data_IF_086337658127
#
_entry.id   IF_086337658127
#
_cell.length_a   1.000
_cell.length_b   1.000
_cell.length_c   1.000
_cell.angle_alpha   90.00
_cell.angle_beta   90.00
_cell.angle_gamma   90.00
#
_symmetry.space_group_name_H-M   'P 1'
#
loop_
_entity.id
_entity.type
_entity.pdbx_description
1 polymer ?
#
# COMPACT_ATOMS: atom_id res chain seq x y z
N UNK A 1 -30.75 -33.03 -26.77
CA UNK A 1 -30.69 -32.41 -25.56
C UNK A 1 -29.60 -31.33 -25.10
N UNK A 2 -29.74 -30.32 -25.07
CA UNK A 2 -29.18 -29.15 -24.62
C UNK A 2 -29.01 -28.91 -23.21
N UNK A 3 -27.65 -28.99 -22.36
CA UNK A 3 -28.11 -28.47 -21.10
C UNK A 3 -27.50 -27.19 -20.78
N UNK A 4 -28.31 -26.15 -20.66
CA UNK A 4 -27.78 -24.90 -20.22
C UNK A 4 -27.16 -25.44 -19.10
N UNK A 5 -26.01 -25.15 -18.58
CA UNK A 5 -24.63 -24.82 -17.38
C UNK A 5 -25.22 -23.58 -17.14
N UNK A 6 -26.21 -23.29 -16.14
CA UNK A 6 -26.29 -21.97 -15.50
C UNK A 6 -24.97 -21.91 -14.49
N UNK A 7 -24.32 -21.02 -14.73
CA UNK A 7 -23.20 -20.54 -13.78
C UNK A 7 -23.97 -19.43 -12.83
N UNK A 8 -23.94 -19.83 -11.40
CA UNK A 8 -24.18 -19.02 -10.83
C UNK A 8 -22.85 -17.74 -10.97
N UNK A 9 -23.93 -16.23 -10.38
CA UNK A 9 -23.89 -15.17 -10.52
C UNK A 9 -22.93 -15.04 -9.13
N UNK A 10 -21.44 -14.44 -9.13
CA UNK A 10 -20.66 -14.48 -7.97
C UNK A 10 -21.19 -12.86 -7.49
N UNK A 11 -21.95 -12.76 -6.50
CA UNK A 11 -22.44 -11.82 -5.85
C UNK A 11 -21.05 -11.23 -5.10
N UNK A 12 -20.47 -10.44 -5.52
CA UNK A 12 -19.15 -9.82 -4.79
C UNK A 12 -19.85 -9.00 -3.96
N UNK A 13 -19.33 -9.33 -2.58
CA UNK A 13 -19.72 -8.47 -1.34
C UNK A 13 -18.94 -7.72 -1.11
N UNK A 14 -19.52 -6.32 -1.13
CA UNK A 14 -18.80 -4.71 -1.10
C UNK A 14 -18.20 -4.83 -0.07
N UNK A 15 -18.72 -5.34 1.12
CA UNK A 15 -18.65 -5.65 2.82
C UNK A 15 -16.76 -6.23 3.37
N UNK A 16 -16.42 -5.34 4.30
CA UNK A 16 -15.63 -6.26 5.00
C UNK A 16 -16.17 -7.52 5.42
N UNK A 17 -14.99 -8.91 4.97
CA UNK A 17 -15.27 -9.94 5.57
C UNK A 17 -14.53 -10.50 6.41
N UNK A 18 -13.62 -9.60 7.02
CA UNK A 18 -12.59 -10.20 8.46
C UNK A 18 -12.47 -8.50 9.59
N UNK A 19 -12.96 -8.44 10.51
CA UNK A 19 -12.23 -7.38 11.41
C UNK A 19 -11.70 -7.96 12.98
N UNK A 20 -10.89 -6.52 12.98
CA UNK A 20 -10.08 -7.34 14.25
C UNK A 20 -10.15 -5.78 15.25
N UNK A 21 -10.29 -5.83 16.52
CA UNK A 21 -10.24 -4.79 17.57
C UNK A 21 -9.39 -5.29 18.52
N UNK A 22 -8.37 -3.81 18.79
CA UNK A 22 -7.45 -3.86 19.83
C UNK A 22 -7.11 -2.62 20.45
N UNK A 23 -6.36 -2.83 21.14
CA UNK A 23 -6.52 -1.19 22.09
C UNK A 23 -4.92 -1.29 22.42
N UNK A 24 -4.53 0.04 21.46
CA UNK A 24 -3.16 0.36 21.68
C UNK A 24 -2.83 0.74 23.08
N UNK A 25 -1.71 -0.02 23.97
CA UNK A 25 -1.37 -0.02 25.24
C UNK A 25 -0.07 0.99 25.86
N UNK A 26 0.60 0.92 25.17
CA UNK A 26 1.91 2.00 25.59
C UNK A 26 1.86 3.46 24.83
N UNK A 27 1.04 4.11 24.73
CA UNK A 27 0.64 5.02 23.92
C UNK A 27 0.19 6.64 25.25
N UNK A 28 1.02 7.35 24.20
CA UNK A 28 1.02 8.69 25.07
C UNK A 28 -0.43 9.38 25.21
N UNK A 29 -1.41 8.78 24.11
CA UNK A 29 -2.71 9.42 23.90
C UNK A 29 -3.69 8.34 24.69
N UNK A 30 -4.84 8.68 24.37
CA UNK A 30 -6.12 7.45 25.19
C UNK A 30 -5.75 6.28 24.31
N UNK A 31 -6.47 5.56 24.79
CA UNK A 31 -6.11 4.54 24.90
C UNK A 31 -7.43 3.68 24.73
N UNK A 32 -7.95 4.48 23.48
CA UNK A 32 -9.03 4.12 22.77
C UNK A 32 -9.54 2.77 21.90
N UNK A 33 -10.19 2.05 21.48
CA UNK A 33 -9.89 0.65 20.93
C UNK A 33 -9.57 1.43 19.03
N UNK A 34 -9.20 0.39 18.62
CA UNK A 34 -9.16 0.49 16.98
C UNK A 34 -9.89 -0.44 16.35
N UNK A 35 -10.31 -0.65 15.08
CA UNK A 35 -10.90 -1.36 14.65
C UNK A 35 -10.15 -1.17 13.42
N UNK A 36 -10.22 -2.57 12.72
CA UNK A 36 -9.82 -2.64 11.37
C UNK A 36 -10.36 -3.91 10.53
N UNK A 37 -10.75 -3.15 9.40
CA UNK A 37 -12.01 -3.77 8.62
C UNK A 37 -11.26 -4.45 7.27
N UNK A 38 -11.14 -5.68 7.19
CA UNK A 38 -10.49 -6.38 5.52
C UNK A 38 -11.47 -6.89 5.09
N UNK A 39 -11.28 -5.92 3.51
CA UNK A 39 -12.20 -6.87 2.52
C UNK A 39 -11.72 -7.90 1.79
N UNK A 40 -10.30 -8.53 2.18
CA UNK A 40 -9.71 -9.39 1.53
C UNK A 40 -8.28 -9.19 1.89
N UNK A 41 -7.63 -10.57 1.63
CA UNK A 41 -6.10 -10.26 1.88
C UNK A 41 -5.59 -10.35 0.72
N UNK A 42 -4.50 -9.78 0.57
CA UNK A 42 -3.26 -9.51 -0.88
C UNK A 42 -3.03 -10.61 -1.65
N UNK A 43 -3.39 -10.62 -3.12
CA UNK A 43 -2.69 -11.31 -3.57
C UNK A 43 -0.67 -11.89 -3.73
N UNK A 44 -0.33 -12.90 -4.28
CA UNK A 44 0.84 -12.93 -4.40
C UNK A 44 1.20 -12.22 -5.41
N UNK A 45 0.62 -11.89 -6.62
CA UNK A 45 1.10 -10.39 -7.12
C UNK A 45 1.17 -9.36 -6.98
N UNK A 46 0.76 -8.90 -5.84
CA UNK A 46 0.20 -7.72 -5.03
C UNK A 46 1.30 -7.51 -4.06
N UNK A 47 1.93 -8.82 -3.40
CA UNK A 47 3.20 -9.03 -2.47
C UNK A 47 3.91 -8.72 -3.17
N UNK A 48 4.63 -9.55 -3.92
CA UNK A 48 5.60 -9.36 -4.68
C UNK A 48 6.03 -8.34 -5.42
N UNK A 49 5.41 -7.46 -5.76
CA UNK A 49 5.48 -5.95 -6.28
C UNK A 49 6.01 -5.19 -5.10
N UNK A 50 5.14 -5.59 -4.22
CA UNK A 50 5.73 -4.57 -2.89
C UNK A 50 6.91 -5.29 -2.69
N UNK A 51 7.29 -6.74 -2.31
CA UNK A 51 8.80 -6.73 -1.80
C UNK A 51 9.49 -6.60 -3.49
N UNK A 52 9.55 -6.24 -4.30
CA UNK A 52 9.89 -5.81 -5.11
C UNK A 52 10.94 -4.22 -5.44
N UNK A 53 9.58 -3.69 -4.97
CA UNK A 53 9.90 -2.26 -4.68
C UNK A 53 11.13 -1.79 -3.79
N UNK A 54 10.60 -2.90 -2.25
CA UNK A 54 11.87 -2.94 -1.21
C UNK A 54 13.34 -2.97 -1.58
N UNK A 55 13.40 -4.30 -2.21
CA UNK A 55 14.79 -4.89 -2.84
C UNK A 55 15.00 -4.71 -4.02
N UNK A 56 15.37 -4.12 -4.96
CA UNK A 56 14.80 -3.42 -6.14
C UNK A 56 14.85 -1.70 -6.09
N UNK A 57 15.12 -0.77 -5.32
CA UNK A 57 14.84 0.58 -5.23
C UNK A 57 15.04 1.30 -6.40
N UNK A 58 14.32 1.67 -7.34
CA UNK A 58 14.47 2.45 -8.54
C UNK A 58 14.41 2.08 -9.82
N UNK A 59 14.23 0.61 -9.80
CA UNK A 59 13.69 -0.35 -10.46
C UNK A 59 12.44 0.38 -11.65
N UNK A 60 12.33 0.29 -12.69
CA UNK A 60 11.08 1.09 -13.33
C UNK A 60 10.16 0.39 -13.17
N UNK A 61 8.78 0.96 -12.46
CA UNK A 61 8.01 0.90 -12.65
C UNK A 61 7.31 -0.19 -13.92
N UNK A 62 7.24 -1.42 -14.36
CA UNK A 62 6.23 -1.88 -14.99
C UNK A 62 5.13 -1.30 -15.70
N UNK A 63 5.01 -0.55 -16.20
CA UNK A 63 3.98 0.61 -17.20
C UNK A 63 2.68 -0.62 -17.33
N UNK A 64 1.67 -1.10 -16.21
CA UNK A 64 0.59 -1.73 -16.02
C UNK A 64 0.16 -1.40 -17.72
N UNK A 65 -0.02 -2.03 -18.74
CA UNK A 65 -0.59 -2.07 -20.11
C UNK A 65 -1.34 -0.74 -20.12
N UNK A 66 -1.14 0.27 -20.03
CA UNK A 66 -2.08 1.71 -21.29
C UNK A 66 -1.50 1.25 -22.54
N UNK A 67 -1.98 0.83 -23.31
CA UNK A 67 -1.67 0.28 -24.66
C UNK A 67 -1.00 1.46 -25.40
N UNK A 68 0.57 0.21 -25.81
CA UNK A 68 1.37 1.04 -26.60
C UNK A 68 0.56 1.64 -27.62
N UNK A 69 0.45 2.90 -27.75
CA UNK A 69 0.18 3.72 -29.22
C UNK A 69 1.06 3.32 -30.25
N UNK A 70 0.71 2.45 -30.80
CA UNK A 70 1.10 2.06 -32.18
C UNK A 70 2.31 2.54 -32.37
N UNK A 71 3.54 1.81 -32.59
CA UNK A 71 5.15 2.62 -33.26
C UNK A 71 4.21 2.16 -35.12
N UNK A 72 4.49 3.82 -35.02
CA UNK A 72 4.60 4.83 -36.32
C UNK A 72 5.11 3.73 -37.13
N UNK A 73 4.07 3.19 -38.10
CA UNK A 73 5.22 2.45 -39.76
C UNK A 73 5.30 3.53 -40.32
N UNK A 74 6.71 3.19 -40.26
CA UNK A 74 7.03 4.45 -41.56
C UNK A 74 6.21 4.67 -43.09
N UNK A 75 5.75 3.20 -43.12
CA UNK A 75 4.87 2.94 -44.32
C UNK A 75 3.60 2.82 -44.33
N UNK A 76 2.90 3.68 -43.40
CA UNK A 76 1.98 3.79 -43.17
C UNK A 76 0.86 4.92 -44.43
N UNK A 77 0.04 4.73 -45.44
CA UNK A 77 -0.29 5.56 -46.53
C UNK A 77 -0.40 6.81 -45.91
N UNK A 78 -1.34 6.80 -44.80
CA UNK A 78 -2.05 7.55 -44.39
C UNK A 78 -1.15 9.38 -43.98
N UNK A 79 0.64 8.54 -43.90
CA UNK A 79 1.47 9.68 -43.15
C UNK A 79 2.38 10.51 -44.62
N UNK A 80 1.44 10.28 -45.54
CA UNK A 80 2.11 10.94 -46.95
C UNK A 80 1.72 12.33 -46.92
N UNK A 81 3.08 12.99 -47.29
CA UNK A 81 3.40 14.64 -47.04
C UNK A 81 2.69 15.36 -48.35
N UNK A 82 1.65 16.04 -47.86
CA UNK A 82 0.85 16.80 -49.15
C UNK A 82 2.01 17.45 -50.10
N UNK A 83 2.14 17.49 -50.89
CA UNK A 83 2.60 17.87 -52.03
C UNK A 83 1.52 19.34 -52.76
N UNK A 84 1.48 20.61 -51.58
CA UNK A 84 1.15 21.63 -52.48
C UNK A 84 0.32 22.30 -51.35
N UNK A 85 1.20 23.21 -50.55
CA UNK A 85 0.59 24.66 -49.89
C UNK A 85 1.75 25.78 -50.18
N UNK A 86 1.07 26.81 -50.41
CA UNK A 86 1.68 28.13 -51.08
C UNK A 86 1.99 28.88 -50.03
N UNK A 87 4.00 29.42 -50.49
CA UNK A 87 4.50 30.06 -49.32
C UNK A 87 3.71 31.74 -49.40
N UNK A 88 3.75 32.34 -47.80
CA UNK A 88 3.46 33.86 -48.13
C UNK A 88 3.67 34.04 -46.58
N UNK A 89 4.56 34.43 -45.75
CA UNK A 89 4.12 35.11 -44.32
C UNK A 89 5.49 35.74 -43.63
N UNK A 90 6.43 36.62 -44.44
CA UNK A 90 7.51 37.25 -43.31
C UNK A 90 6.62 38.25 -42.36
N UNK A 91 6.50 37.25 -40.41
CA UNK A 91 6.21 37.92 -39.69
C UNK A 91 7.84 38.27 -38.68
N UNK A 92 8.12 39.29 -38.84
CA UNK A 92 8.90 40.12 -37.88
C UNK A 92 8.67 39.97 -36.16
N UNK A 93 9.78 39.69 -35.07
CA UNK A 93 9.59 40.24 -34.27
C UNK A 93 8.91 39.34 -32.80
N UNK A 94 10.37 38.49 -32.10
CA UNK A 94 9.84 38.32 -30.93
C UNK A 94 11.02 38.31 -30.58
N UNK A 95 11.86 39.18 -29.99
CA UNK A 95 13.40 38.93 -29.04
C UNK A 95 12.90 38.37 -27.79
N UNK A 96 13.82 37.93 -27.00
CA UNK A 96 13.73 37.51 -25.64
C UNK A 96 13.29 36.15 -25.25
N UNK A 97 13.83 35.66 -25.65
CA UNK A 97 14.23 34.31 -24.62
C UNK A 97 15.58 34.00 -24.10
N UNK A 98 15.94 34.60 -22.59
CA UNK A 98 16.72 34.42 -21.98
C UNK A 98 16.75 32.82 -21.49
N UNK A 99 18.36 32.20 -22.34
CA UNK A 99 18.84 31.17 -21.89
C UNK A 99 19.00 31.18 -20.59
N UNK A 100 18.00 30.36 -19.81
CA UNK A 100 18.41 29.73 -18.97
C UNK A 100 19.17 28.66 -18.64
N UNK A 101 20.44 29.37 -17.82
CA UNK A 101 21.55 28.38 -17.77
C UNK A 101 20.78 27.41 -17.28
N UNK A 102 20.75 26.07 -17.67
CA UNK A 102 20.47 24.84 -17.58
C UNK A 102 21.91 23.93 -16.26
N UNK A 103 21.44 24.91 -15.00
CA UNK A 103 22.48 24.60 -14.12
C UNK A 103 22.61 23.24 -13.88
N UNK A 104 23.46 22.63 -13.86
CA UNK A 104 23.97 20.97 -14.35
C UNK A 104 23.31 20.86 -12.77
N UNK A 105 21.59 20.21 -12.44
CA UNK A 105 21.43 19.59 -11.07
C UNK A 105 22.51 18.53 -10.69
N UNK A 106 22.99 18.29 -9.97
CA UNK A 106 23.40 17.09 -9.63
C UNK A 106 22.21 15.67 -9.59
N UNK A 107 22.39 14.67 -10.31
CA UNK A 107 21.69 13.50 -10.72
C UNK A 107 20.81 13.43 -9.33
N UNK A 108 19.54 12.78 -9.29
CA UNK A 108 19.53 12.51 -7.98
C UNK A 108 19.03 11.52 -7.47
N UNK A 109 19.87 11.40 -6.41
CA UNK A 109 19.83 10.07 -5.34
C UNK A 109 19.13 9.06 -5.84
N UNK A 110 19.60 7.59 -6.13
CA UNK A 110 18.96 6.52 -6.23
C UNK A 110 17.95 6.35 -4.74
N UNK A 111 16.07 6.31 -5.46
CA UNK A 111 15.74 6.06 -4.10
C UNK A 111 16.15 4.81 -3.00
N UNK A 112 15.37 5.30 -2.09
CA UNK A 112 15.45 4.44 -0.98
C UNK A 112 14.63 3.28 -1.05
N UNK A 113 15.19 2.01 -0.89
CA UNK A 113 14.26 1.31 -0.42
C UNK A 113 12.80 1.80 0.39
N UNK A 114 12.85 2.29 1.18
CA UNK A 114 11.54 2.88 1.87
C UNK A 114 10.63 4.00 1.39
N UNK A 115 11.07 4.71 0.71
CA UNK A 115 9.96 5.63 -0.22
C UNK A 115 10.31 4.60 -1.69
N UNK A 116 10.91 3.91 -2.20
CA UNK A 116 10.53 2.78 -3.32
C UNK A 116 8.89 2.06 -2.78
N UNK A 117 9.41 1.40 -1.45
CA UNK A 117 8.14 0.59 -0.74
C UNK A 117 6.95 1.41 -0.58
N UNK A 118 6.95 2.95 -0.18
CA UNK A 118 6.19 4.20 0.05
C UNK A 118 4.90 4.80 -1.29
N UNK A 119 5.76 4.45 -1.92
CA UNK A 119 5.49 4.56 -3.65
C UNK A 119 4.52 3.70 -3.93
N UNK A 120 5.08 2.32 -3.78
CA UNK A 120 4.11 0.98 -4.10
C UNK A 120 3.39 0.58 -3.50
N UNK A 121 3.19 1.31 -2.07
CA UNK A 121 1.44 1.32 -1.39
C UNK A 121 0.95 2.21 -1.77
N UNK A 122 1.45 3.87 -2.32
CA UNK A 122 -0.09 4.53 -2.78
C UNK A 122 -0.56 3.64 -3.75
N UNK A 123 0.21 3.37 -5.10
CA UNK A 123 -0.51 2.38 -6.01
C UNK A 123 -0.86 1.30 -5.86
N UNK A 124 -0.94 0.63 -4.89
CA UNK A 124 -1.88 -0.89 -4.48
C UNK A 124 -3.05 -0.32 -4.16
N UNK A 125 -3.96 -1.66 -4.55
CA UNK A 125 -5.34 -1.39 -4.20
C UNK A 125 -5.51 -1.42 -3.19
N UNK A 126 -6.62 -0.70 -2.21
CA UNK A 126 -6.63 -0.29 -0.64
C UNK A 126 -7.54 -2.35 -0.66
N UNK A 127 -7.16 -2.87 0.37
CA UNK A 127 -7.45 -3.96 1.08
C UNK A 127 -8.15 -4.39 2.62
N UNK A 128 -8.17 -3.01 3.15
CA UNK A 128 -9.13 -3.01 4.45
C UNK A 128 -8.72 -1.55 4.51
N UNK A 129 -9.16 -1.01 6.14
CA UNK A 129 -8.85 -0.03 6.45
C UNK A 129 -8.96 -0.17 8.22
N UNK A 130 -8.04 0.90 8.31
CA UNK A 130 -7.66 0.59 9.82
C UNK A 130 -8.38 2.35 10.87
N UNK A 131 -9.48 1.98 11.22
CA UNK A 131 -10.07 3.14 12.14
C UNK A 131 -9.89 2.92 13.67
N UNK A 132 -9.57 4.72 13.99
CA UNK A 132 -9.52 5.06 15.38
C UNK A 132 -10.79 5.69 16.11
N UNK A 133 -10.40 6.91 16.50
CA UNK A 133 -11.28 7.42 17.03
C UNK A 133 -11.23 9.24 16.52
N UNK A 134 -10.10 9.19 15.06
CA UNK A 134 -10.08 9.98 14.31
C UNK A 134 -11.21 9.66 13.09
N UNK A 135 -11.70 10.89 12.40
CA UNK A 135 -12.68 10.71 11.33
C UNK A 135 -12.46 10.55 9.96
N UNK A 136 -11.21 10.02 9.91
CA UNK A 136 -10.37 9.66 8.63
C UNK A 136 -9.82 8.42 9.27
N UNK A 137 -10.24 7.62 8.68
CA UNK A 137 -9.25 6.00 8.38
C UNK A 137 -8.55 6.01 7.63
N UNK A 138 -6.99 4.76 8.09
CA UNK A 138 -6.23 4.96 7.41
C UNK A 138 -6.42 3.64 6.32
N UNK A 139 -6.02 4.01 5.34
CA UNK A 139 -5.96 2.44 4.36
C UNK A 139 -4.95 1.39 4.28
N UNK A 140 -5.47 0.19 4.34
CA UNK A 140 -4.35 -0.97 4.28
C UNK A 140 -4.09 -1.23 2.85
N UNK A 141 -3.07 -1.09 2.53
CA UNK A 141 -2.40 -1.53 1.11
C UNK A 141 -2.22 -2.70 0.65
N UNK A 142 -1.55 -3.46 1.86
CA UNK A 142 -1.48 -4.99 2.24
C UNK A 142 -1.70 -5.65 3.15
N UNK A 143 -1.92 -6.94 3.14
CA UNK A 143 -2.42 -7.54 4.58
C UNK A 143 -2.18 -8.90 3.48
N UNK A 144 -1.39 -10.06 4.68
CA UNK A 144 -0.77 -11.01 4.58
C UNK A 144 -1.19 -11.42 6.12
N UNK A 145 -1.64 -13.15 6.01
CA UNK A 145 -1.57 -14.24 7.04
C UNK A 145 -0.84 -14.86 6.77
N UNK A 146 -0.09 -15.69 7.95
CA UNK A 146 0.83 -16.75 8.03
C UNK A 146 -0.13 -17.77 8.79
N UNK A 147 0.40 -19.00 8.62
CA UNK A 147 -0.07 -19.84 9.76
C UNK A 147 1.22 -20.09 10.73
N UNK A 148 0.89 -20.35 11.94
CA UNK A 148 1.95 -20.59 12.98
C UNK A 148 1.98 -21.66 12.92
N UNK A 149 2.99 -22.43 13.48
CA UNK A 149 2.84 -23.87 14.46
C UNK A 149 1.76 -24.31 15.56
N UNK A 150 2.12 -23.69 16.72
CA UNK A 150 0.76 -23.70 17.43
C UNK A 150 -0.61 -23.55 16.77
N UNK A 151 -0.87 -23.54 15.70
CA UNK A 151 -1.99 -23.59 15.15
C UNK A 151 -2.82 -22.27 15.30
N UNK A 152 -1.70 -20.48 15.75
CA UNK A 152 -2.63 -19.55 15.73
C UNK A 152 -1.89 -18.91 13.70
N UNK A 153 -2.16 -17.66 13.91
CA UNK A 153 -1.96 -16.93 12.67
C UNK A 153 -0.82 -15.76 12.94
N UNK A 154 0.13 -15.46 12.24
CA UNK A 154 0.94 -14.12 12.13
C UNK A 154 0.31 -13.39 10.76
N UNK A 155 -0.36 -12.36 10.99
CA UNK A 155 -0.71 -11.19 10.55
C UNK A 155 -0.03 -10.16 10.10
N UNK A 156 0.38 -9.48 8.87
CA UNK A 156 1.10 -8.27 8.80
C UNK A 156 0.09 -7.59 8.03
N UNK A 157 0.17 -6.51 8.31
CA UNK A 157 -0.98 -5.33 7.51
C UNK A 157 0.02 -4.26 7.47
N UNK A 158 0.18 -3.34 6.13
CA UNK A 158 0.72 -2.23 5.93
C UNK A 158 0.13 -1.42 5.37
N UNK A 159 -0.17 -0.03 5.82
CA UNK A 159 -0.70 1.15 5.37
C UNK A 159 -0.31 2.18 4.52
N UNK A 160 -0.61 2.86 3.97
CA UNK A 160 -0.16 3.93 2.90
C UNK A 160 0.21 5.33 3.69
N UNK A 161 -0.19 5.20 4.82
CA UNK A 161 0.07 6.66 5.70
C UNK A 161 0.96 6.28 7.17
N UNK A 162 2.27 6.88 7.80
CA UNK A 162 2.48 6.77 8.86
C UNK A 162 1.33 6.74 9.78
N UNK A 163 0.90 5.93 10.70
CA UNK A 163 0.37 6.06 11.79
C UNK A 163 1.08 6.93 12.93
N UNK A 164 0.11 8.01 13.46
CA UNK A 164 0.84 8.68 14.64
C UNK A 164 1.28 10.18 13.76
N UNK A 165 1.30 10.38 12.43
CA UNK A 165 1.50 11.21 12.25
C UNK A 165 1.15 12.78 12.26
N UNK A 166 -0.16 12.61 12.88
CA UNK A 166 -1.26 13.72 13.52
C UNK A 166 -1.65 13.53 14.68
N UNK A 167 -1.84 12.05 15.53
CA UNK A 167 -2.50 12.20 17.09
C UNK A 167 -1.40 11.56 17.86
N UNK A 168 -1.75 11.57 18.99
CA UNK A 168 -0.86 11.10 20.22
C UNK A 168 -1.73 9.58 20.61
N UNK A 169 -2.17 9.10 19.62
CA UNK A 169 -3.19 7.99 19.74
C UNK A 169 -1.73 6.79 19.61
N UNK A 170 -0.83 7.38 18.77
CA UNK A 170 0.07 6.39 18.13
C UNK A 170 1.31 6.43 19.07
N UNK A 171 1.59 7.24 19.38
CA UNK A 171 3.12 8.09 19.82
C UNK A 171 3.13 7.00 21.18
N UNK A 172 4.53 6.47 20.92
CA UNK A 172 4.63 5.62 22.34
C UNK A 172 5.05 6.68 23.77
N UNK A 173 4.66 6.31 24.70
CA UNK A 173 4.75 6.76 26.16
C UNK A 173 5.86 6.93 26.03
N UNK A 174 7.16 6.38 26.15
CA UNK A 174 8.69 6.31 26.13
C UNK A 174 9.29 7.27 24.83
N UNK A 175 10.33 8.15 25.32
CA UNK A 175 11.15 7.84 24.21
C UNK A 175 11.84 7.14 22.90
N UNK A 176 11.29 6.74 21.77
CA UNK A 176 11.58 5.53 21.05
C UNK A 176 11.99 6.45 20.16
N UNK A 177 13.17 6.18 19.11
CA UNK A 177 13.39 6.41 17.76
C UNK A 177 12.47 6.67 16.61
N UNK A 178 11.99 7.71 16.56
CA UNK A 178 11.07 7.42 15.28
C UNK A 178 11.66 7.09 13.78
N UNK A 179 10.84 6.32 12.92
CA UNK A 179 11.66 6.02 12.17
C UNK A 179 11.09 7.31 10.94
N UNK A 180 11.42 7.47 9.53
CA UNK A 180 11.29 8.23 8.79
C UNK A 180 10.57 7.80 7.59
N UNK A 181 9.77 6.42 7.92
CA UNK A 181 8.96 5.94 6.98
C UNK A 181 7.44 6.98 7.16
N UNK A 182 6.96 7.00 5.47
CA UNK A 182 6.03 7.17 5.12
C UNK A 182 4.50 6.07 5.50
N UNK A 183 4.82 5.59 6.01
CA UNK A 183 3.80 4.06 5.94
C UNK A 183 4.19 3.47 7.47
N UNK A 184 3.33 2.49 7.64
CA UNK A 184 2.90 1.79 9.09
C UNK A 184 2.97 0.63 8.80
N UNK A 185 4.04 -0.72 9.84
CA UNK A 185 3.57 -2.19 9.02
C UNK A 185 3.23 -2.20 10.81
N UNK A 186 1.76 -2.93 10.62
CA UNK A 186 1.19 -3.78 11.75
C UNK A 186 1.40 -5.18 11.83
N UNK A 187 1.91 -5.78 12.83
CA UNK A 187 2.22 -6.88 12.97
C UNK A 187 1.51 -7.84 14.18
N UNK A 188 0.59 -8.68 13.75
CA UNK A 188 0.01 -9.46 14.69
C UNK A 188 0.19 -10.76 15.26
N UNK A 189 -0.13 -11.88 16.04
CA UNK A 189 -0.05 -12.79 16.48
C UNK A 189 -0.80 -12.95 17.34
N UNK A 190 -1.45 -14.23 16.80
CA UNK A 190 -3.20 -14.51 17.08
C UNK A 190 -2.87 -16.00 17.48
N UNK A 191 -3.46 -16.48 18.75
CA UNK A 191 -3.73 -18.36 18.77
C UNK A 191 -4.61 -18.57 18.17
N UNK A 192 -5.02 -19.86 18.21
CA UNK A 192 -5.96 -20.43 17.49
C UNK A 192 -7.34 -20.20 18.17
N UNK A 193 -7.66 -19.64 18.98
CA UNK A 193 -8.97 -18.83 19.01
C UNK A 193 -9.34 -17.30 18.10
N UNK A 194 -8.35 -17.00 17.38
CA UNK A 194 -7.68 -15.82 17.21
C UNK A 194 -7.65 -14.35 18.28
N UNK A 195 -7.10 -14.61 19.04
CA UNK A 195 -6.90 -13.46 20.23
C UNK A 195 -5.11 -13.36 20.75
N UNK A 196 -4.90 -12.05 20.34
CA UNK A 196 -3.74 -12.27 20.55
C UNK A 196 -3.02 -10.77 20.72
N UNK A 197 -1.46 -10.61 20.74
CA UNK A 197 -1.03 -9.01 20.74
C UNK A 197 -0.67 -8.65 19.44
N UNK A 198 -0.14 -7.50 18.81
CA UNK A 198 -0.08 -6.99 17.58
C UNK A 198 0.86 -5.67 18.09
N UNK A 199 1.94 -5.41 17.13
CA UNK A 199 2.72 -4.35 16.95
C UNK A 199 2.80 -3.32 15.88
N UNK A 200 3.07 -2.18 16.31
CA UNK A 200 2.66 -1.22 14.89
C UNK A 200 4.38 -0.46 15.14
N UNK A 201 4.69 -0.36 13.77
CA UNK A 201 5.55 0.01 13.13
C UNK A 201 5.73 1.53 12.97
N UNK A 202 5.81 2.48 14.61
CA UNK A 202 5.85 3.81 14.43
C UNK A 202 7.66 4.15 14.68
N UNK A 203 8.27 3.47 15.11
CA UNK A 203 9.28 3.03 15.62
C UNK A 203 10.64 1.75 15.63
N UNK A 204 9.60 0.68 14.54
CA UNK A 204 10.30 0.08 14.65
C UNK A 204 10.93 -0.33 13.31
N UNK A 205 12.07 -0.80 12.72
CA UNK A 205 12.63 -1.08 11.55
C UNK A 205 11.96 -2.25 10.84
N UNK A 206 11.60 -1.83 9.74
CA UNK A 206 11.28 -3.44 8.66
C UNK A 206 12.44 -4.04 8.20
N UNK A 207 12.10 -5.09 7.97
CA UNK A 207 12.90 -6.08 7.28
C UNK A 207 11.91 -6.93 6.40
N UNK A 208 12.78 -7.59 5.43
CA UNK A 208 11.83 -8.72 4.58
C UNK A 208 12.54 -9.96 5.08
N UNK A 209 11.42 -11.09 5.40
CA UNK A 209 11.57 -12.12 5.75
C UNK A 209 11.37 -13.06 4.30
N UNK A 210 12.68 -13.30 3.72
CA UNK A 210 12.64 -13.89 2.26
C UNK A 210 12.06 -15.42 2.81
N UNK A 211 11.80 -15.92 3.46
CA UNK A 211 11.62 -17.45 3.59
C UNK A 211 10.02 -17.25 3.37
N UNK A 212 9.31 -16.17 3.97
CA UNK A 212 7.92 -16.00 4.71
C UNK A 212 7.18 -15.13 3.28
N UNK A 213 8.61 -14.67 2.56
CA UNK A 213 7.96 -13.83 1.38
C UNK A 213 7.54 -12.59 1.85
N UNK A 214 7.64 -11.86 2.96
CA UNK A 214 7.16 -10.89 3.44
C UNK A 214 7.83 -9.63 4.45
N UNK A 215 6.98 -8.55 4.60
CA UNK A 215 7.89 -7.82 5.56
C UNK A 215 7.25 -8.03 6.91
N UNK A 216 8.35 -7.85 7.92
CA UNK A 216 7.74 -8.16 8.92
C UNK A 216 9.15 -7.29 10.36
N UNK A 217 8.80 -6.65 11.41
CA UNK A 217 9.72 -5.74 12.35
C UNK A 217 10.71 -6.83 12.65
N UNK A 218 11.67 -5.66 13.05
CA UNK A 218 12.97 -6.05 13.61
C UNK A 218 12.68 -5.50 14.91
N UNK A 219 13.13 -7.11 15.71
CA UNK A 219 12.89 -6.68 16.98
C UNK A 219 11.20 -6.67 17.66
N UNK A 220 10.16 -7.19 16.97
CA UNK A 220 8.59 -7.63 17.31
C UNK A 220 8.90 -7.33 18.82
N UNK A 221 9.82 -8.42 19.68
CA UNK A 221 9.09 -8.12 20.70
C UNK A 221 9.31 -7.09 21.80
N UNK A 222 9.87 -5.98 21.13
CA UNK A 222 10.75 -4.81 21.65
C UNK A 222 10.47 -3.21 21.51
N UNK A 223 9.26 -3.41 20.32
CA UNK A 223 8.46 -2.17 19.79
C UNK A 223 7.61 -1.68 21.04
N UNK A 224 7.80 -0.20 20.74
CA UNK A 224 7.54 0.75 22.11
C UNK A 224 5.58 1.04 22.04
N UNK A 225 5.07 0.83 20.50
CA UNK A 225 4.12 0.89 20.31
C UNK A 225 3.02 -0.55 20.17
N UNK A 226 2.11 -1.17 21.51
CA UNK A 226 1.59 -2.82 21.66
C UNK A 226 0.38 -2.18 21.00
N UNK A 227 -0.23 -3.04 20.45
CA UNK A 227 -1.94 -3.55 20.66
C UNK A 227 -2.11 -4.56 21.57
N UNK A 228 -3.27 -4.53 22.29
CA UNK A 228 -3.18 -5.49 22.88
C UNK A 228 -4.63 -6.28 23.17
N UNK A 229 -5.36 -7.04 23.56
CA UNK A 229 -6.72 -7.30 23.64
C UNK A 229 -7.24 -7.59 22.17
N UNK A 230 -6.37 -7.65 21.32
CA UNK A 230 -6.73 -8.45 20.23
C UNK A 230 -7.66 -9.23 19.64
N UNK A 231 -8.88 -9.30 19.24
CA UNK A 231 -9.53 -9.79 18.82
C UNK A 231 -10.12 -10.20 17.45
N UNK A 232 -10.22 -10.88 16.38
CA UNK A 232 -11.04 -11.61 15.58
C UNK A 232 -12.50 -11.47 15.33
N UNK A 233 -13.11 -11.34 14.57
CA UNK A 233 -14.66 -11.12 14.54
C UNK A 233 -14.74 -11.70 12.57
N UNK A 234 -15.56 -12.66 12.33
CA UNK A 234 -15.60 -12.59 10.35
C UNK A 234 -16.85 -12.17 10.75
N UNK A 235 -17.15 -11.42 9.31
CA UNK A 235 -18.38 -10.81 9.37
C UNK A 235 -19.21 -11.41 8.08
N UNK A 236 -20.17 -11.71 8.21
CA UNK A 236 -21.26 -12.50 7.23
C UNK A 236 -21.69 -11.65 6.35
N UNK A 237 -21.50 -11.41 5.03
CA UNK A 237 -22.22 -10.55 4.09
C UNK A 237 -23.76 -10.05 4.72
N UNK A 238 -24.25 -9.03 5.11
CA UNK A 238 -25.61 -9.04 4.95
C UNK A 238 -26.18 -9.05 3.92
N UNK A 239 -27.06 -9.99 3.17
CA UNK A 239 -27.45 -9.85 1.92
C UNK A 239 -29.02 -8.94 2.30
N UNK A 240 -28.48 -7.63 1.93
CA UNK A 240 -29.29 -6.55 1.85
C UNK A 240 -30.85 -7.09 1.20
N UNK A 241 -31.85 -7.73 2.08
CA UNK A 241 -33.31 -7.95 1.36
C UNK A 241 -33.55 -6.61 1.27
N UNK A 242 -33.98 -6.26 0.24
CA UNK A 242 -34.85 -4.92 -0.38
C UNK A 242 -35.41 -5.32 -0.85
#
# INVERSE_FOLDING_TARGET
MVFAVCLPAQTTSTGPTLRFTATPANVSGPHEAIRIDLFRWSTDAERDRLLAAWTNPGAPRGRGGRGRAGAIDPNDPAFAPDPAGPQGGAGRGGRGGRGGRGGDAPPAAPPSPESSLANALRDAPTVGYLWSSEVAGYSLRYALKLPEENGGEHIILVTDRRLGAWNDLWKPAGSAPATDYEFSVIEMRLNASGAGEGKGSLTGKVVVDSAAKSFTLENYGRLPVLLAGIKESKLTAQTGQR
#
